data_IF_173716203364
#
_entry.id   IF_173716203364
#
_cell.length_a   1.000
_cell.length_b   1.000
_cell.length_c   1.000
_cell.angle_alpha   90.00
_cell.angle_beta   90.00
_cell.angle_gamma   90.00
#
_symmetry.space_group_name_H-M   'P 1'
#
loop_
_entity.id
_entity.type
_entity.pdbx_description
1 polymer ?
#
# COMPACT_ATOMS: atom_id res chain seq x y z
N UNK A 1 -9.58 -10.40 -28.40
CA UNK A 1 -8.41 -10.50 -27.36
C UNK A 1 -7.91 -9.61 -27.54
N UNK A 2 -8.40 -8.15 -27.53
CA UNK A 2 -7.29 -7.26 -27.91
C UNK A 2 -7.61 -5.89 -26.77
N UNK A 3 -6.54 -5.63 -25.87
CA UNK A 3 -6.74 -4.04 -25.16
C UNK A 3 -6.08 -4.41 -23.43
N UNK A 4 -6.11 -5.84 -22.80
CA UNK A 4 -5.23 -5.94 -22.01
C UNK A 4 -4.12 -5.25 -21.11
N UNK A 5 -3.71 -4.15 -22.04
CA UNK A 5 -2.15 -4.28 -22.53
C UNK A 5 -1.89 -2.44 -22.59
N UNK A 6 -2.79 -1.62 -22.48
CA UNK A 6 -2.20 0.29 -22.93
C UNK A 6 -2.94 1.24 -21.61
N UNK A 7 -3.95 0.15 -20.91
CA UNK A 7 -4.21 1.15 -19.54
C UNK A 7 -3.02 1.15 -18.80
N UNK A 8 -1.76 0.87 -18.81
CA UNK A 8 -1.00 0.31 -17.52
C UNK A 8 -0.83 1.57 -16.43
N UNK A 9 -1.34 1.61 -15.62
CA UNK A 9 -1.28 2.43 -14.49
C UNK A 9 0.55 2.41 -13.95
N UNK A 10 0.80 3.35 -13.88
CA UNK A 10 2.16 3.66 -13.18
C UNK A 10 2.37 3.76 -11.86
N UNK A 11 1.41 3.72 -11.04
CA UNK A 11 0.82 4.00 -9.87
C UNK A 11 0.70 2.37 -8.69
N UNK A 12 1.74 2.28 -7.78
CA UNK A 12 1.21 0.99 -7.23
C UNK A 12 0.57 1.44 -5.82
N UNK A 13 -0.23 0.62 -5.27
CA UNK A 13 -0.86 0.85 -3.99
C UNK A 13 -1.54 -0.61 -3.55
N UNK A 14 -1.31 -0.27 -2.01
CA UNK A 14 -1.62 -1.49 -1.66
C UNK A 14 -3.52 -1.56 -1.03
N UNK A 15 -4.00 -2.95 -1.64
CA UNK A 15 -5.20 -3.21 -1.26
C UNK A 15 -5.66 -4.46 -0.38
N UNK A 16 -5.93 -4.06 0.91
CA UNK A 16 -6.16 -5.37 2.27
C UNK A 16 -7.47 -5.18 2.93
N UNK A 17 -7.65 -6.23 3.42
CA UNK A 17 -8.64 -6.29 4.56
C UNK A 17 -8.27 -6.21 5.55
N UNK A 18 -6.86 -5.82 6.18
CA UNK A 18 -6.34 -5.07 7.68
C UNK A 18 -6.54 -3.99 7.98
N UNK A 19 -7.26 -3.58 9.33
CA UNK A 19 -7.96 -2.51 9.22
C UNK A 19 -9.30 -2.13 9.01
N UNK A 20 -9.64 -3.04 8.45
CA UNK A 20 -11.54 -3.02 7.77
C UNK A 20 -12.36 -2.76 9.14
N UNK A 21 -13.36 -2.40 9.31
CA UNK A 21 -14.09 -2.48 10.55
C UNK A 21 -15.30 -2.87 10.25
N UNK A 22 -15.56 -3.63 8.89
CA UNK A 22 -16.67 -3.91 8.60
C UNK A 22 -16.29 -5.57 7.27
N UNK A 23 -16.96 -7.08 7.56
CA UNK A 23 -16.37 -7.73 6.78
C UNK A 23 -16.63 -7.66 4.95
N UNK A 24 -15.83 -7.84 4.77
CA UNK A 24 -15.85 -7.96 3.18
C UNK A 24 -15.51 -6.52 2.71
N UNK A 25 -15.44 -5.54 3.74
CA UNK A 25 -14.41 -3.89 3.35
C UNK A 25 -13.01 -4.17 2.89
N UNK A 26 -12.65 -3.12 2.27
CA UNK A 26 -10.94 -3.30 1.48
C UNK A 26 -10.84 -1.97 2.57
N UNK A 27 -9.64 -1.89 2.48
CA UNK A 27 -8.55 -0.84 2.95
C UNK A 27 -7.50 -0.42 2.04
N UNK A 28 -8.02 0.69 1.68
CA UNK A 28 -6.55 1.26 0.50
C UNK A 28 -5.41 2.04 1.42
N UNK A 29 -4.39 1.55 1.11
CA UNK A 29 -3.14 2.08 1.24
C UNK A 29 -2.23 2.77 0.66
N UNK A 30 -2.19 4.02 0.40
CA UNK A 30 -1.79 4.91 -0.74
C UNK A 30 -1.06 5.73 -0.66
N UNK A 31 0.36 5.79 -1.18
CA UNK A 31 1.36 6.79 -0.42
C UNK A 31 1.21 7.93 -1.89
N UNK A 32 0.83 8.31 -2.99
CA UNK A 32 0.99 9.39 -3.91
C UNK A 32 -0.33 9.75 -3.61
N UNK A 33 -1.33 9.56 -3.93
CA UNK A 33 -2.64 9.71 -3.89
C UNK A 33 -3.53 10.46 -2.25
N UNK A 34 -3.81 11.36 -1.98
CA UNK A 34 -4.98 11.12 -0.93
C UNK A 34 -5.90 10.84 -0.98
N UNK A 35 -6.58 10.95 -1.74
CA UNK A 35 -7.89 10.73 -2.66
C UNK A 35 -8.19 9.41 -3.17
N UNK A 36 -9.00 8.56 -3.37
CA UNK A 36 -9.69 7.37 -4.18
C UNK A 36 -9.64 8.06 -5.54
N UNK A 37 -9.21 7.56 -6.65
CA UNK A 37 -8.99 8.11 -7.70
C UNK A 37 -10.36 7.08 -8.40
N UNK A 38 -10.98 7.64 -9.86
CA UNK A 38 -11.79 7.07 -10.48
C UNK A 38 -11.26 5.94 -10.87
N UNK A 39 -10.15 5.12 -11.33
CA UNK A 39 -9.87 3.93 -11.91
C UNK A 39 -9.67 3.41 -10.16
N UNK A 40 -9.23 3.57 -9.31
CA UNK A 40 -9.36 2.68 -8.10
C UNK A 40 -10.46 2.09 -7.67
N UNK A 41 -11.38 3.20 -7.46
CA UNK A 41 -12.69 2.98 -7.41
C UNK A 41 -13.37 1.98 -7.93
N UNK A 42 -13.65 2.00 -9.30
CA UNK A 42 -13.78 0.89 -10.41
C UNK A 42 -13.11 -0.66 -10.21
N UNK A 43 -11.83 -0.25 -9.54
CA UNK A 43 -11.12 -1.72 -9.38
C UNK A 43 -11.79 -2.17 -7.72
N UNK A 44 -12.01 -1.17 -7.14
CA UNK A 44 -12.52 -1.93 -5.43
C UNK A 44 -13.99 -2.61 -6.09
N UNK A 45 -14.66 -1.66 -6.56
CA UNK A 45 -16.07 -2.43 -7.31
C UNK A 45 -15.66 -3.83 -7.61
N UNK A 46 -15.41 -3.56 -8.73
CA UNK A 46 -14.34 -5.29 -9.57
C UNK A 46 -14.58 -6.02 -8.47
N UNK A 47 -13.33 -5.81 -7.57
CA UNK A 47 -12.80 -6.89 -6.47
C UNK A 47 -14.77 -7.47 -5.61
N UNK A 48 -15.50 -6.51 -5.64
CA UNK A 48 -16.59 -6.65 -4.25
C UNK A 48 -17.85 -7.00 -5.04
N UNK A 49 -18.06 -7.24 -6.50
CA UNK A 49 -19.62 -7.30 -7.22
C UNK A 49 -19.60 -8.63 -6.82
N UNK A 50 -19.59 -9.63 -6.09
CA UNK A 50 -20.01 -10.38 -5.10
C UNK A 50 -20.97 -10.01 -3.87
N UNK A 51 -20.71 -9.16 -3.66
CA UNK A 51 -21.45 -8.42 -2.63
C UNK A 51 -22.66 -8.01 -2.89
N UNK A 52 -23.85 -7.53 -2.04
CA UNK A 52 -25.08 -7.16 -2.18
C UNK A 52 -25.25 -6.24 -0.77
N UNK A 53 -25.23 -5.31 -0.46
CA UNK A 53 -24.82 -4.11 -1.00
C UNK A 53 -23.01 -4.48 -0.94
N UNK A 54 -22.25 -3.59 -1.79
CA UNK A 54 -20.98 -3.66 -1.50
C UNK A 54 -20.43 -3.21 -0.53
N UNK A 55 -19.19 -3.55 0.33
CA UNK A 55 -19.23 -3.15 1.29
C UNK A 55 -18.26 -1.87 1.55
N UNK A 56 -17.43 -1.50 0.14
CA UNK A 56 -16.85 -0.59 -0.29
C UNK A 56 -15.19 -0.38 0.73
N UNK A 57 -14.50 0.40 -0.22
CA UNK A 57 -13.44 0.87 0.29
C UNK A 57 -12.80 2.07 1.42
N UNK A 58 -12.09 2.24 2.38
CA UNK A 58 -11.49 2.73 2.69
C UNK A 58 -10.19 3.21 2.66
N UNK A 59 -9.80 4.71 3.00
CA UNK A 59 -8.50 4.69 2.49
C UNK A 59 -7.88 5.44 4.05
N UNK A 60 -6.37 4.80 3.92
CA UNK A 60 -5.48 4.50 5.42
C UNK A 60 -4.93 6.04 5.32
N UNK A 61 -4.32 6.88 6.33
CA UNK A 61 -3.49 8.11 6.04
C UNK A 61 -2.24 7.23 6.28
N UNK A 62 -1.61 6.55 5.16
CA UNK A 62 -0.40 6.46 5.75
C UNK A 62 1.03 7.43 5.02
N UNK A 63 2.71 7.12 5.29
CA UNK A 63 3.50 8.02 4.86
C UNK A 63 3.43 8.37 3.51
N UNK A 64 2.96 9.43 2.63
CA UNK A 64 3.49 10.11 1.49
C UNK A 64 4.84 10.05 0.59
N UNK A 65 4.57 9.39 -0.38
CA UNK A 65 5.97 9.33 -0.83
C UNK A 65 6.35 11.12 -1.14
N UNK A 66 7.46 11.51 -1.68
CA UNK A 66 7.88 12.58 -1.61
C UNK A 66 8.58 12.29 -3.54
N UNK A 67 8.74 11.50 -3.87
CA UNK A 67 8.77 11.19 -5.52
C UNK A 67 8.10 10.87 -6.60
N UNK A 68 8.43 10.46 -7.99
CA UNK A 68 7.30 10.30 -8.85
C UNK A 68 7.30 8.57 -8.89
N UNK A 69 8.04 7.83 -8.00
CA UNK A 69 8.41 6.60 -8.77
C UNK A 69 8.87 5.47 -7.33
N UNK A 70 8.54 5.66 -6.63
CA UNK A 70 8.85 4.71 -5.19
C UNK A 70 7.02 4.50 -4.86
N UNK A 71 6.04 4.78 -5.40
CA UNK A 71 4.77 3.99 -4.84
C UNK A 71 5.24 2.20 -4.96
N UNK A 72 5.85 1.97 -6.05
CA UNK A 72 5.80 0.50 -5.64
C UNK A 72 7.01 -0.13 -4.15
N UNK A 73 7.60 0.71 -3.80
CA UNK A 73 8.41 0.27 -2.80
C UNK A 73 7.56 0.86 -1.36
N UNK A 74 6.87 2.13 -1.40
CA UNK A 74 5.59 2.11 -0.47
C UNK A 74 4.56 1.17 -0.38
N UNK A 75 3.96 0.52 -1.62
CA UNK A 75 3.01 -0.49 -1.63
C UNK A 75 3.53 -2.17 -0.92
N UNK A 76 4.62 -2.16 -0.93
CA UNK A 76 5.51 -3.63 -0.97
C UNK A 76 5.78 -3.10 0.77
N UNK A 77 6.45 -2.00 0.93
CA UNK A 77 6.54 -1.69 2.58
C UNK A 77 5.18 -1.72 3.63
N UNK A 78 4.15 -0.80 3.03
CA UNK A 78 2.84 -1.10 3.70
C UNK A 78 2.73 -2.53 4.00
N UNK A 79 2.78 -3.63 2.92
CA UNK A 79 2.28 -5.21 3.10
C UNK A 79 3.03 -5.73 4.15
N UNK A 80 4.35 -5.80 3.74
CA UNK A 80 5.50 -6.11 5.03
C UNK A 80 5.37 -6.01 6.17
N UNK A 81 4.99 -4.73 6.53
CA UNK A 81 4.06 -4.19 8.16
C UNK A 81 3.01 -4.75 8.68
N UNK A 82 2.09 -4.98 7.49
CA UNK A 82 0.67 -5.94 7.46
C UNK A 82 1.11 -7.07 8.55
N UNK A 83 2.11 -7.76 7.19
CA UNK A 83 2.26 -9.66 7.18
C UNK A 83 3.02 -9.46 8.54
N UNK A 84 4.00 -8.28 9.18
CA UNK A 84 4.45 -8.61 10.48
C UNK A 84 4.10 -7.86 11.73
N UNK A 85 2.54 -7.32 11.75
CA UNK A 85 1.48 -7.34 12.38
C UNK A 85 1.44 -5.79 13.32
N UNK A 86 2.21 -5.09 11.81
CA UNK A 86 2.20 -3.96 12.63
C UNK A 86 1.29 -2.39 11.65
N UNK A 87 0.82 -1.56 12.21
CA UNK A 87 -0.05 -0.53 11.36
C UNK A 87 1.12 0.17 10.17
N UNK A 88 0.97 0.16 8.98
CA UNK A 88 1.74 1.30 8.42
C UNK A 88 1.32 2.21 8.47
N UNK A 89 0.21 3.09 9.25
CA UNK A 89 -0.13 4.74 9.44
C UNK A 89 1.16 4.90 10.61
N UNK A 90 1.36 3.92 11.62
CA UNK A 90 2.29 4.06 12.65
C UNK A 90 4.06 4.03 11.94
N UNK A 91 4.48 3.55 10.99
CA UNK A 91 5.60 3.45 10.23
C UNK A 91 6.20 5.02 9.60
N UNK A 92 7.43 5.28 10.24
CA UNK A 92 7.42 6.36 9.42
C UNK A 92 8.99 5.44 8.49
N UNK A 93 9.27 5.21 7.55
CA UNK A 93 9.81 4.57 6.73
C UNK A 93 10.60 5.41 5.74
N UNK A 94 12.19 4.55 6.05
CA UNK A 94 13.22 5.51 5.50
C UNK A 94 13.41 5.34 4.04
N UNK A 95 13.15 6.12 3.26
CA UNK A 95 13.19 6.35 2.03
C UNK A 95 14.16 5.84 1.06
N UNK A 96 15.78 5.99 1.23
CA UNK A 96 16.75 5.77 0.30
C UNK A 96 16.60 4.65 1.42
N UNK A 97 16.67 3.78 2.05
CA UNK A 97 17.36 2.62 2.92
C UNK A 97 16.01 1.29 2.05
N UNK A 98 14.60 1.89 1.80
CA UNK A 98 13.97 0.98 0.94
C UNK A 98 14.37 0.12 0.49
N UNK A 99 14.66 0.38 -1.05
CA UNK A 99 15.05 -0.32 -2.59
C UNK A 99 16.17 -1.60 -2.27
N UNK A 100 17.27 -0.83 -1.08
CA UNK A 100 18.37 -1.88 -1.44
C UNK A 100 18.14 -2.85 -0.07
N UNK A 101 17.05 -2.53 0.75
CA UNK A 101 16.35 -3.44 1.73
C UNK A 101 15.41 -4.66 1.11
N UNK A 102 14.60 -4.00 -0.12
CA UNK A 102 13.61 -4.55 -0.55
C UNK A 102 14.63 -5.57 -1.13
N UNK A 103 15.77 -5.28 -2.03
CA UNK A 103 16.57 -6.20 -2.64
C UNK A 103 17.01 -7.74 -1.94
N UNK A 104 17.79 -7.11 -1.02
CA UNK A 104 18.21 -8.18 0.32
C UNK A 104 17.13 -8.99 0.57
N UNK A 105 15.95 -8.91 0.66
CA UNK A 105 14.70 -9.46 1.46
C UNK A 105 14.25 -10.29 0.48
N UNK A 106 14.30 -9.92 -0.47
CA UNK A 106 14.21 -10.95 -2.20
C UNK A 106 15.06 -12.34 -2.16
N UNK A 107 16.77 -11.46 -2.24
CA UNK A 107 17.39 -12.37 -2.36
C UNK A 107 17.69 -13.04 -1.51
N UNK A 108 16.98 -13.23 -0.22
CA UNK A 108 17.02 -13.79 1.45
C UNK A 108 16.09 -14.85 1.18
N UNK A 109 15.08 -14.27 0.56
CA UNK A 109 13.44 -15.34 0.79
C UNK A 109 12.77 -15.15 1.70
N UNK A 110 12.94 -14.08 2.69
CA UNK A 110 12.41 -12.93 4.08
C UNK A 110 11.79 -12.06 3.71
N UNK A 111 11.04 -11.71 4.92
CA UNK A 111 9.83 -10.93 5.25
C UNK A 111 10.35 -9.66 6.23
N UNK A 112 11.14 -8.86 6.57
CA UNK A 112 11.90 -7.95 7.84
C UNK A 112 11.63 -6.70 7.24
N UNK A 113 10.94 -6.44 8.95
CA UNK A 113 10.55 -4.89 9.19
C UNK A 113 11.42 -3.51 7.94
N UNK A 114 10.84 -3.07 7.23
CA UNK A 114 11.47 -2.23 6.26
C UNK A 114 12.64 -1.06 7.39
N UNK A 115 13.10 -0.45 6.70
CA UNK A 115 14.33 0.53 8.02
C UNK A 115 13.47 1.81 7.98
N UNK A 116 13.25 2.38 9.11
CA UNK A 116 12.58 3.12 9.35
C UNK A 116 13.19 4.48 10.38
N UNK A 117 12.82 5.72 10.17
CA UNK A 117 13.74 6.65 10.69
C UNK A 117 12.97 6.52 12.08
N UNK A 118 14.12 6.88 13.46
CA UNK A 118 13.45 6.89 14.76
C UNK A 118 12.87 8.23 14.50
N UNK A 119 11.47 8.13 15.84
CA UNK A 119 10.72 9.23 16.40
C UNK A 119 11.85 9.91 17.36
N UNK A 120 12.88 10.97 16.69
CA UNK A 120 13.52 11.74 17.04
C UNK A 120 13.19 12.30 18.54
N UNK A 121 13.38 11.71 19.41
CA UNK A 121 13.49 12.51 20.79
C UNK A 121 14.12 14.22 20.50
N UNK A 122 13.38 15.02 20.76
CA UNK A 122 13.05 16.82 20.52
C UNK A 122 14.76 17.08 20.85
N UNK A 123 15.72 17.50 20.31
CA UNK A 123 16.52 18.73 21.14
C UNK A 123 16.21 20.07 20.90
#
# INVERSE_FOLDING_TARGET
MAEYGRQGGDHWLLLSSYGASRSGQLVLYDSLYSTVSTATAALVEQLQQLYSPPPGAVMRPVQRQNDAYSCGLFAVAFAFSIALGQDPCAVRYHRAGMAPHLLRCLEQGVVLPFPCVPVGGGR
#
